data_IF_177924032960
#
_entry.id   IF_177924032960
#
_cell.length_a   1.000
_cell.length_b   1.000
_cell.length_c   1.000
_cell.angle_alpha   90.00
_cell.angle_beta   90.00
_cell.angle_gamma   90.00
#
_symmetry.space_group_name_H-M   'P 1'
#
loop_
_entity.id
_entity.type
_entity.pdbx_description
1 polymer ?
#
# COMPACT_ATOMS: atom_id res chain seq x y z
N UNK A 1 30.36 -32.67 -2.52
CA UNK A 1 31.16 -31.28 -2.67
C UNK A 1 31.87 -31.30 -1.58
N UNK A 2 33.04 -31.23 -1.36
CA UNK A 2 34.47 -30.65 -0.85
C UNK A 2 33.65 -29.79 -0.02
N UNK A 3 33.65 -29.71 1.47
CA UNK A 3 33.58 -28.73 2.16
C UNK A 3 34.89 -28.35 2.72
N UNK A 4 35.66 -26.66 2.29
CA UNK A 4 36.77 -26.27 2.78
C UNK A 4 36.65 -26.47 4.22
N UNK A 5 38.09 -26.48 4.49
CA UNK A 5 38.19 -26.61 6.48
C UNK A 5 38.62 -24.88 6.91
N UNK A 6 38.53 -24.83 7.93
CA UNK A 6 38.28 -23.64 8.31
C UNK A 6 40.19 -22.56 8.41
N UNK A 7 41.04 -23.82 8.32
CA UNK A 7 42.54 -23.21 7.56
C UNK A 7 42.37 -22.77 6.23
N UNK A 8 41.73 -23.27 5.42
CA UNK A 8 41.75 -22.90 3.46
C UNK A 8 40.58 -21.61 3.53
N UNK A 9 39.73 -22.20 4.18
CA UNK A 9 38.80 -20.36 4.24
C UNK A 9 39.66 -19.44 4.53
N UNK A 10 40.28 -19.25 5.76
CA UNK A 10 41.23 -18.43 6.39
C UNK A 10 42.43 -17.77 5.39
N UNK A 11 42.76 -18.88 4.88
CA UNK A 11 44.24 -18.59 3.70
C UNK A 11 43.80 -17.99 2.63
N UNK A 12 42.06 -18.55 2.01
CA UNK A 12 41.45 -17.48 0.94
C UNK A 12 41.11 -16.11 1.36
N UNK A 13 40.88 -15.58 2.76
CA UNK A 13 40.99 -14.11 2.90
C UNK A 13 42.06 -13.52 3.47
N UNK A 14 43.65 -13.76 3.66
CA UNK A 14 44.62 -13.56 3.75
C UNK A 14 45.40 -13.14 2.79
N UNK A 15 44.73 -13.78 1.60
CA UNK A 15 45.44 -13.01 0.24
C UNK A 15 45.24 -11.35 0.30
N UNK A 16 46.24 -11.17 -0.25
CA UNK A 16 46.74 -9.69 -0.63
C UNK A 16 45.58 -9.42 -2.19
N UNK A 17 45.36 -7.74 -2.16
CA UNK A 17 43.83 -7.39 -2.35
C UNK A 17 44.36 -7.82 -4.44
N UNK A 18 45.59 -7.78 -4.40
CA UNK A 18 46.17 -7.36 -5.82
C UNK A 18 46.04 -9.32 -6.76
N UNK A 19 45.92 -10.01 -5.62
CA UNK A 19 45.64 -11.66 -6.55
C UNK A 19 44.48 -11.86 -6.64
N UNK A 20 43.93 -12.02 -8.01
CA UNK A 20 42.75 -12.07 -8.62
C UNK A 20 42.25 -13.78 -8.59
N UNK A 21 40.56 -13.77 -7.91
CA UNK A 21 40.07 -15.02 -7.44
C UNK A 21 40.77 -16.30 -8.67
N UNK A 22 41.69 -16.11 -9.82
CA UNK A 22 41.99 -17.63 -10.58
C UNK A 22 43.20 -17.93 -10.23
N UNK A 23 43.93 -16.23 -10.12
CA UNK A 23 45.48 -16.79 -9.40
C UNK A 23 45.26 -17.91 -8.11
N UNK A 24 44.45 -17.29 -7.03
CA UNK A 24 44.16 -17.74 -5.56
C UNK A 24 43.64 -19.24 -6.22
N UNK A 25 42.87 -19.43 -7.06
CA UNK A 25 42.02 -20.90 -7.25
C UNK A 25 42.85 -21.86 -7.78
N UNK A 26 43.81 -21.41 -8.68
CA UNK A 26 45.01 -22.09 -9.22
C UNK A 26 45.94 -22.62 -7.63
N UNK A 27 46.31 -21.62 -7.31
CA UNK A 27 47.22 -21.68 -6.17
C UNK A 27 47.18 -22.53 -5.05
N UNK A 28 45.62 -22.53 -4.33
CA UNK A 28 44.60 -23.67 -3.81
C UNK A 28 44.22 -25.23 -4.45
N UNK A 29 44.23 -25.11 -5.40
CA UNK A 29 43.83 -26.30 -6.60
C UNK A 29 42.45 -26.44 -6.28
N UNK A 30 41.42 -25.30 -6.17
CA UNK A 30 40.23 -25.01 -6.10
C UNK A 30 39.27 -24.37 -6.67
N UNK A 31 37.96 -24.45 -7.01
CA UNK A 31 37.26 -23.77 -8.10
C UNK A 31 36.98 -22.29 -7.79
N UNK A 32 37.05 -21.05 -8.73
CA UNK A 32 37.41 -20.16 -9.04
C UNK A 32 36.04 -19.70 -7.73
N UNK A 33 35.01 -19.98 -8.18
CA UNK A 33 33.67 -20.10 -7.32
C UNK A 33 33.75 -19.92 -6.08
N UNK A 34 33.88 -20.79 -5.83
CA UNK A 34 34.77 -21.07 -4.31
C UNK A 34 35.30 -19.84 -3.70
N UNK A 35 36.63 -19.66 -4.31
CA UNK A 35 37.25 -18.79 -3.90
C UNK A 35 36.57 -17.53 -3.81
N UNK A 36 35.76 -16.70 -4.51
CA UNK A 36 34.72 -15.48 -5.07
C UNK A 36 34.16 -15.55 -3.43
N UNK A 37 33.04 -16.88 -3.60
CA UNK A 37 32.43 -16.81 -2.44
C UNK A 37 33.20 -16.81 -1.03
N UNK A 38 33.96 -17.04 -0.53
CA UNK A 38 34.86 -17.39 0.79
C UNK A 38 35.63 -15.84 0.86
N UNK A 39 35.97 -15.14 -0.02
CA UNK A 39 36.53 -13.74 -0.36
C UNK A 39 35.45 -12.51 0.18
N UNK A 40 34.29 -12.62 -0.54
CA UNK A 40 33.49 -11.40 -0.49
C UNK A 40 32.44 -12.01 0.97
N UNK A 41 32.74 -13.06 2.19
CA UNK A 41 32.12 -12.56 2.99
C UNK A 41 32.90 -12.34 4.04
N UNK A 42 34.34 -12.08 3.76
CA UNK A 42 35.36 -11.61 4.62
C UNK A 42 35.11 -9.94 4.74
N UNK A 43 34.48 -9.35 3.41
CA UNK A 43 34.29 -8.27 3.23
C UNK A 43 32.44 -7.85 4.27
N UNK A 44 31.69 -8.56 4.21
CA UNK A 44 30.68 -8.36 4.77
C UNK A 44 30.81 -8.65 6.41
N UNK A 45 31.63 -9.41 6.95
CA UNK A 45 31.34 -10.09 8.14
C UNK A 45 32.14 -8.87 9.14
N UNK A 46 33.79 -8.51 8.37
CA UNK A 46 34.15 -7.12 9.15
C UNK A 46 33.47 -6.12 9.73
N UNK A 47 33.01 -5.33 8.31
CA UNK A 47 32.20 -4.08 8.42
C UNK A 47 30.96 -4.12 9.52
N UNK A 48 29.91 -5.41 9.23
CA UNK A 48 28.97 -5.35 10.37
C UNK A 48 29.60 -5.89 11.79
N UNK A 49 30.42 -6.57 12.32
CA UNK A 49 30.90 -7.00 12.86
C UNK A 49 31.35 -5.46 13.83
N UNK A 50 31.96 -5.16 13.28
CA UNK A 50 32.82 -3.45 14.11
C UNK A 50 31.72 -2.60 14.36
N UNK A 51 30.82 -2.30 13.23
CA UNK A 51 29.67 -1.45 13.63
C UNK A 51 29.21 -1.93 14.70
N UNK A 52 28.27 -3.30 14.65
CA UNK A 52 27.47 -3.90 15.94
C UNK A 52 28.04 -3.96 16.84
N UNK A 53 29.13 -3.98 17.36
CA UNK A 53 29.95 -4.51 18.48
C UNK A 53 30.20 -2.52 18.93
N UNK A 54 30.09 -1.77 18.45
CA UNK A 54 30.44 -0.36 18.44
C UNK A 54 28.82 0.27 18.57
N UNK A 55 28.01 -0.48 18.40
CA UNK A 55 27.01 0.13 18.55
C UNK A 55 26.42 -0.57 19.95
N UNK A 56 26.26 -1.60 20.29
CA UNK A 56 25.91 -1.60 20.94
C UNK A 56 26.77 -1.38 22.27
N UNK A 57 27.94 -1.22 22.38
CA UNK A 57 28.40 -0.34 23.21
C UNK A 57 27.74 0.96 23.89
N UNK A 58 27.48 1.99 22.90
CA UNK A 58 27.28 3.04 22.68
C UNK A 58 26.08 2.92 23.45
N UNK A 59 25.41 1.84 22.89
CA UNK A 59 23.87 1.47 23.60
C UNK A 59 23.85 1.36 24.45
N UNK A 60 24.52 0.13 25.47
CA UNK A 60 24.79 0.67 26.25
C UNK A 60 25.02 1.07 27.61
N UNK A 61 26.18 2.33 26.98
CA UNK A 61 26.26 3.46 27.96
C UNK A 61 25.47 4.13 27.61
N UNK A 62 24.28 4.55 26.84
CA UNK A 62 23.39 5.53 26.54
C UNK A 62 22.40 4.84 27.33
N UNK A 63 21.91 3.39 27.81
CA UNK A 63 21.01 2.95 28.93
C UNK A 63 21.56 3.10 29.84
N UNK A 64 22.42 2.77 30.56
CA UNK A 64 22.98 3.07 31.72
C UNK A 64 22.90 4.41 32.28
N UNK A 65 23.44 5.43 30.92
CA UNK A 65 23.24 7.17 31.68
C UNK A 65 21.60 7.11 31.75
N UNK A 66 20.95 6.63 30.72
CA UNK A 66 19.29 6.88 30.94
C UNK A 66 18.73 5.99 31.75
N UNK A 67 19.14 5.17 32.79
CA UNK A 67 18.79 4.49 34.13
C UNK A 67 19.28 5.70 34.81
N UNK A 68 20.47 6.06 34.79
CA UNK A 68 20.76 7.24 36.19
C UNK A 68 20.35 8.75 36.08
N UNK A 69 19.89 8.83 35.16
CA UNK A 69 18.80 10.16 35.02
C UNK A 69 17.71 9.77 35.04
N UNK A 70 17.01 8.84 34.92
CA UNK A 70 15.78 8.12 35.40
C UNK A 70 15.67 8.16 36.78
N UNK A 71 16.61 7.39 37.21
CA UNK A 71 16.57 7.49 39.16
C UNK A 71 16.98 8.86 39.75
N UNK A 72 17.38 9.97 38.98
CA UNK A 72 17.63 10.96 39.68
C UNK A 72 16.71 11.95 39.45
N UNK A 73 15.64 11.47 37.92
CA UNK A 73 14.73 12.47 38.07
C UNK A 73 13.11 12.02 38.55
N UNK A 74 13.35 10.50 39.13
CA UNK A 74 12.69 10.03 40.36
C UNK A 74 13.07 11.02 41.65
N UNK A 75 13.97 11.18 41.60
CA UNK A 75 13.92 11.87 43.31
C UNK A 75 13.76 13.16 43.04
N UNK A 76 13.76 14.25 42.26
CA UNK A 76 13.40 15.28 42.10
C UNK A 76 11.57 15.50 41.68
N UNK A 77 10.78 14.75 42.51
CA UNK A 77 9.54 15.57 42.05
C UNK A 77 9.23 16.87 42.04
N UNK A 78 9.47 17.79 41.71
CA UNK A 78 9.16 18.90 40.94
C UNK A 78 9.61 19.85 40.24
N UNK A 79 9.18 20.30 39.09
CA UNK A 79 9.49 21.38 38.09
C UNK A 79 10.97 20.75 36.86
N UNK A 80 10.20 20.63 35.56
CA UNK A 80 10.97 20.69 34.46
C UNK A 80 11.85 21.68 34.41
N UNK A 81 11.73 22.66 34.74
CA UNK A 81 12.79 23.49 35.09
C UNK A 81 14.12 23.39 35.59
N UNK A 82 14.17 22.65 36.54
CA UNK A 82 15.37 22.40 37.13
C UNK A 82 16.28 21.41 36.55
N UNK A 83 15.76 20.86 36.04
CA UNK A 83 16.45 19.94 34.68
C UNK A 83 17.33 20.63 33.77
N UNK A 84 17.42 21.76 33.46
CA UNK A 84 17.92 22.59 32.56
C UNK A 84 19.15 23.33 33.59
N UNK A 85 19.37 22.84 34.88
CA UNK A 85 20.28 23.94 35.85
C UNK A 85 21.27 22.42 36.25
N UNK A 86 20.74 21.61 35.95
CA UNK A 86 21.96 20.49 36.15
C UNK A 86 22.66 20.17 35.50
N UNK A 87 23.18 20.74 34.03
CA UNK A 87 23.43 21.06 33.30
C UNK A 87 24.41 21.96 32.44
N UNK A 88 25.28 22.27 32.33
CA UNK A 88 25.74 23.62 31.83
C UNK A 88 25.53 23.76 30.12
N UNK A 89 24.86 24.58 29.64
CA UNK A 89 25.29 25.23 28.66
C UNK A 89 25.64 24.56 27.60
N UNK A 90 27.02 23.65 27.98
CA UNK A 90 27.76 23.57 26.67
C UNK A 90 27.20 21.93 26.72
N UNK A 91 27.32 21.13 27.54
CA UNK A 91 27.00 19.73 28.07
C UNK A 91 25.45 19.58 27.26
N UNK A 92 24.54 20.11 27.47
CA UNK A 92 23.04 20.84 26.64
C UNK A 92 23.51 21.11 25.06
N UNK A 93 24.43 21.64 24.67
CA UNK A 93 24.76 21.60 23.10
C UNK A 93 25.40 20.69 22.61
N UNK A 94 25.98 19.71 23.54
CA UNK A 94 26.78 18.65 23.17
C UNK A 94 26.03 17.24 22.79
N UNK A 95 24.74 17.48 23.93
CA UNK A 95 23.71 16.16 24.03
C UNK A 95 22.72 16.72 22.61
N UNK A 96 22.46 18.06 22.51
CA UNK A 96 21.29 18.28 21.61
C UNK A 96 22.26 17.58 20.01
N UNK A 97 23.27 18.26 20.06
CA UNK A 97 24.41 18.04 19.16
C UNK A 97 24.55 16.24 18.43
N UNK A 98 24.71 15.18 19.71
CA UNK A 98 24.98 13.92 19.25
C UNK A 98 23.14 13.94 19.49
N UNK A 99 22.43 14.09 19.93
CA UNK A 99 21.09 13.87 19.14
C UNK A 99 21.01 14.24 17.84
N UNK A 100 21.40 14.97 17.57
CA UNK A 100 21.35 15.81 16.29
C UNK A 100 21.69 14.74 15.05
N UNK A 101 23.04 14.52 15.72
CA UNK A 101 23.74 13.43 14.32
C UNK A 101 23.92 12.26 14.49
N UNK A 102 23.25 11.61 15.86
CA UNK A 102 22.85 10.34 16.11
C UNK A 102 21.88 9.63 15.73
N UNK A 103 20.62 10.64 16.66
CA UNK A 103 19.12 10.45 16.38
C UNK A 103 18.52 11.02 15.25
N UNK A 104 19.15 11.64 14.78
CA UNK A 104 18.66 12.07 13.20
C UNK A 104 18.59 11.29 12.68
N UNK A 105 18.57 10.16 12.47
CA UNK A 105 18.47 8.96 11.66
C UNK A 105 17.39 8.19 12.38
N UNK A 106 17.85 7.93 13.60
CA UNK A 106 16.80 7.10 14.87
C UNK A 106 15.21 8.32 14.71
N UNK A 107 15.31 9.47 14.96
CA UNK A 107 14.35 10.65 14.71
C UNK A 107 13.80 10.76 13.65
N UNK A 108 14.37 10.44 12.10
CA UNK A 108 13.87 11.18 11.26
C UNK A 108 13.07 9.45 10.80
N UNK A 109 13.45 7.98 11.85
CA UNK A 109 12.89 7.06 11.61
C UNK A 109 11.83 6.93 12.58
N UNK A 110 11.86 7.36 13.54
CA UNK A 110 10.63 7.33 14.87
C UNK A 110 10.13 8.42 14.41
N UNK A 111 9.98 9.46 13.82
CA UNK A 111 9.05 10.80 13.36
C UNK A 111 8.81 10.69 11.88
N UNK A 112 9.01 9.66 11.03
CA UNK A 112 9.30 9.27 9.96
C UNK A 112 7.69 8.06 10.60
N UNK A 113 6.70 8.42 10.12
CA UNK A 113 5.29 7.62 10.14
C UNK A 113 6.24 6.24 9.19
N UNK A 114 6.42 4.91 9.50
CA UNK A 114 7.47 3.80 8.52
C UNK A 114 6.47 4.03 7.48
N UNK A 115 5.60 3.91 7.46
CA UNK A 115 4.04 3.46 6.72
C UNK A 115 3.72 4.26 5.67
N UNK A 116 3.53 4.81 4.59
CA UNK A 116 2.93 5.70 3.91
C UNK A 116 2.79 5.17 2.94
N UNK A 117 1.29 5.33 2.36
CA UNK A 117 0.88 5.20 1.06
C UNK A 117 -0.52 6.23 0.47
N UNK A 118 -0.23 7.02 -0.35
CA UNK A 118 -0.72 7.62 -1.14
C UNK A 118 -1.21 6.41 -2.36
N UNK A 119 -2.80 6.37 -2.64
CA UNK A 119 -3.38 5.72 -3.89
C UNK A 119 -4.52 6.83 -4.13
N UNK A 120 -5.10 6.15 -5.30
CA UNK A 120 -6.45 6.50 -5.89
C UNK A 120 -7.01 5.52 -6.03
N UNK A 121 -8.35 5.78 -5.21
CA UNK A 121 -9.64 4.74 -5.36
C UNK A 121 -10.81 5.29 -6.14
N UNK A 122 -11.05 4.33 -7.05
CA UNK A 122 -12.04 4.33 -8.39
C UNK A 122 -12.70 3.11 -8.28
N UNK A 123 -14.19 3.78 -9.06
CA UNK A 123 -15.27 2.62 -8.43
C UNK A 123 -16.26 2.47 -10.10
N UNK A 124 -16.80 1.51 -10.02
CA UNK A 124 -18.03 1.43 -10.87
C UNK A 124 -17.99 2.32 -12.31
N UNK A 125 -16.89 2.00 -12.68
CA UNK A 125 -16.80 2.43 -14.27
C UNK A 125 -17.49 2.04 -15.36
N UNK A 126 -17.92 0.78 -15.50
CA UNK A 126 -19.31 0.05 -16.25
C UNK A 126 -18.59 0.74 -17.68
N UNK A 127 -17.34 0.02 -18.01
CA UNK A 127 -17.02 0.44 -19.57
C UNK A 127 -17.31 -0.03 -20.38
N UNK A 128 -18.70 0.47 -21.35
CA UNK A 128 -19.50 -0.08 -22.10
C UNK A 128 -20.93 0.77 -21.44
N UNK A 129 -21.16 1.01 -20.90
CA UNK A 129 -22.59 1.82 -20.65
C UNK A 129 -22.20 2.94 -21.47
N UNK A 130 -23.33 3.58 -22.06
CA UNK A 130 -23.33 4.92 -23.41
C UNK A 130 -23.32 5.95 -22.06
N UNK A 131 -23.33 5.95 -20.66
CA UNK A 131 -23.16 6.67 -19.94
C UNK A 131 -21.51 6.21 -19.28
N UNK A 132 -21.04 5.52 -19.44
CA UNK A 132 -19.43 5.71 -18.97
C UNK A 132 -19.17 7.12 -19.20
N UNK A 133 -18.28 7.42 -18.15
CA UNK A 133 -17.88 8.91 -17.98
C UNK A 133 -16.10 8.67 -18.64
N UNK A 134 -15.72 8.04 -19.71
CA UNK A 134 -14.31 7.79 -20.05
C UNK A 134 -13.61 8.83 -20.03
N UNK A 135 -13.92 9.88 -20.23
CA UNK A 135 -12.67 11.55 -20.37
C UNK A 135 -12.26 11.62 -19.34
N UNK A 136 -13.58 11.70 -18.35
CA UNK A 136 -13.61 12.17 -16.95
C UNK A 136 -12.59 10.73 -15.76
N UNK A 137 -12.80 9.73 -16.69
CA UNK A 137 -12.06 8.52 -16.02
C UNK A 137 -10.44 8.85 -16.16
N UNK A 138 -9.97 9.03 -17.54
CA UNK A 138 -8.82 9.43 -18.12
C UNK A 138 -8.30 10.66 -17.61
N UNK A 139 -8.69 11.64 -17.36
CA UNK A 139 -8.80 13.25 -16.53
C UNK A 139 -8.11 12.46 -15.45
N UNK A 140 -8.97 11.73 -14.70
CA UNK A 140 -8.77 11.31 -13.17
C UNK A 140 -7.16 10.87 -13.25
N UNK A 141 -7.09 10.42 -13.64
CA UNK A 141 -5.92 8.78 -13.69
C UNK A 141 -4.85 10.08 -13.80
N UNK A 142 -4.83 11.01 -14.86
CA UNK A 142 -3.72 11.71 -15.25
C UNK A 142 -3.77 13.03 -14.08
N UNK A 143 -4.63 13.50 -13.14
CA UNK A 143 -4.31 14.20 -12.38
C UNK A 143 -4.24 13.67 -10.67
N UNK A 144 -4.62 12.29 -10.98
CA UNK A 144 -3.99 11.41 -9.43
C UNK A 144 -2.42 11.41 -9.63
N UNK A 145 -2.09 10.69 -11.20
CA UNK A 145 -0.80 10.45 -11.08
C UNK A 145 0.13 11.83 -10.96
N UNK A 146 0.00 13.17 -11.26
CA UNK A 146 0.66 14.36 -10.80
C UNK A 146 0.67 14.11 -9.73
N UNK A 147 -0.41 14.13 -9.01
CA UNK A 147 -0.22 13.91 -7.31
C UNK A 147 0.24 12.95 -6.71
N UNK A 148 1.33 12.29 -7.63
CA UNK A 148 2.10 11.18 -7.05
C UNK A 148 1.54 10.04 -6.16
N UNK A 149 0.37 9.66 -6.82
CA UNK A 149 0.06 8.59 -6.12
C UNK A 149 0.85 7.08 -6.62
N UNK A 150 0.85 6.05 -5.85
CA UNK A 150 1.39 4.56 -5.94
C UNK A 150 0.81 3.81 -6.75
N UNK A 151 -0.74 4.03 -6.71
CA UNK A 151 -1.65 3.04 -7.17
C UNK A 151 -2.38 3.15 -7.01
N UNK A 152 -3.18 2.46 -8.06
CA UNK A 152 -5.15 2.47 -8.43
C UNK A 152 -5.89 1.26 -7.76
N UNK A 153 -6.69 1.58 -6.93
CA UNK A 153 -7.59 0.73 -6.50
C UNK A 153 -8.95 0.62 -6.74
N UNK A 154 -9.37 -0.45 -7.56
CA UNK A 154 -10.58 0.06 -8.45
C UNK A 154 -11.71 -1.59 -7.64
N UNK A 155 -13.01 -0.73 -7.15
CA UNK A 155 -13.69 -1.97 -6.62
C UNK A 155 -14.76 -2.39 -6.93
N UNK A 156 -14.42 -2.84 -8.52
CA UNK A 156 -15.72 -3.59 -8.93
C UNK A 156 -16.44 -2.93 -9.48
N UNK A 157 -16.50 -3.58 -10.55
CA UNK A 157 -18.41 -2.80 -11.75
C UNK A 157 -17.21 -2.35 -13.18
N UNK A 158 -16.15 -2.99 -13.22
CA UNK A 158 -15.08 -2.57 -14.31
C UNK A 158 -15.86 -2.68 -15.66
N UNK A 159 -16.76 -3.55 -16.24
CA UNK A 159 -17.30 -3.22 -17.39
C UNK A 159 -18.74 -3.52 -16.96
N UNK A 160 -19.50 -3.44 -17.60
CA UNK A 160 -21.43 -3.58 -18.03
C UNK A 160 -21.66 -4.57 -18.75
N UNK A 161 -22.28 -5.73 -17.84
CA UNK A 161 -23.03 -6.82 -18.58
C UNK A 161 -24.48 -6.37 -18.51
N UNK A 162 -24.80 -6.83 -19.99
CA UNK A 162 -26.27 -7.00 -20.00
C UNK A 162 -27.00 -7.84 -19.36
N UNK A 163 -28.16 -7.29 -18.61
CA UNK A 163 -29.33 -8.37 -18.37
C UNK A 163 -29.22 -8.26 -16.53
N UNK A 164 -28.31 -7.46 -15.74
CA UNK A 164 -28.43 -7.37 -14.71
C UNK A 164 -29.66 -6.45 -14.45
N UNK A 165 -30.53 -5.73 -14.85
CA UNK A 165 -31.74 -5.45 -14.67
C UNK A 165 -32.19 -5.02 -16.27
N UNK A 166 -33.74 -4.61 -15.60
CA UNK A 166 -34.50 -4.62 -17.27
C UNK A 166 -34.16 -3.48 -17.82
N UNK A 167 -34.05 -3.40 -19.04
CA UNK A 167 -33.65 -2.55 -20.24
C UNK A 167 -32.40 -2.03 -20.42
N UNK A 168 -31.40 -2.73 -19.63
CA UNK A 168 -29.94 -2.06 -19.45
C UNK A 168 -29.40 -2.50 -21.02
N UNK A 169 -30.19 -3.56 -22.03
CA UNK A 169 -28.88 -3.67 -23.18
C UNK A 169 -29.72 -2.89 -24.13
N UNK A 170 -30.29 -1.46 -24.10
CA UNK A 170 -30.48 -0.27 -24.69
C UNK A 170 -29.51 0.79 -24.34
N UNK A 171 -28.71 0.63 -22.74
CA UNK A 171 -28.00 1.53 -22.35
C UNK A 171 -26.30 1.21 -22.31
N UNK A 172 -26.13 0.03 -23.64
CA UNK A 172 -24.37 -0.40 -23.52
C UNK A 172 -24.64 -0.03 -25.13
N UNK A 173 -23.22 0.31 -25.29
CA UNK A 173 -22.64 0.37 -26.58
C UNK A 173 -22.24 -0.79 -27.34
N UNK A 174 -21.58 -2.18 -26.30
CA UNK A 174 -21.09 -2.94 -26.97
C UNK A 174 -21.51 -4.22 -26.29
N UNK A 175 -21.81 -5.51 -26.65
CA UNK A 175 -22.72 -6.80 -25.97
C UNK A 175 -22.16 -7.76 -25.73
N UNK A 176 -21.07 -7.88 -26.70
CA UNK A 176 -20.41 -9.20 -26.71
C UNK A 176 -19.34 -9.50 -25.95
N UNK A 177 -18.75 -10.31 -25.28
CA UNK A 177 -17.70 -10.41 -24.17
C UNK A 177 -16.32 -9.85 -24.91
N UNK A 178 -15.94 -10.41 -26.12
CA UNK A 178 -14.75 -9.92 -26.99
C UNK A 178 -14.77 -8.75 -27.45
N UNK A 179 -15.56 -7.75 -27.82
CA UNK A 179 -15.69 -6.15 -28.23
C UNK A 179 -15.32 -5.95 -26.62
N UNK A 180 -15.91 -6.87 -25.44
CA UNK A 180 -15.71 -5.84 -23.95
C UNK A 180 -14.47 -5.67 -23.73
N UNK A 181 -13.76 -7.21 -24.00
CA UNK A 181 -12.52 -7.18 -23.44
C UNK A 181 -11.67 -6.25 -24.34
N UNK A 182 -11.74 -6.20 -25.50
CA UNK A 182 -10.91 -5.04 -26.33
C UNK A 182 -11.20 -3.67 -26.08
N UNK A 183 -11.98 -3.45 -25.73
CA UNK A 183 -12.20 -1.89 -25.63
C UNK A 183 -11.61 -1.26 -24.01
N UNK A 184 -11.68 -2.30 -23.16
CA UNK A 184 -11.18 -2.25 -21.90
C UNK A 184 -9.90 -2.03 -21.85
N UNK A 185 -9.09 -3.07 -22.80
CA UNK A 185 -7.65 -2.90 -23.03
C UNK A 185 -6.98 -1.89 -23.77
N UNK A 186 -8.39 -1.12 -24.75
CA UNK A 186 -7.52 0.02 -25.32
C UNK A 186 -8.14 0.74 -25.38
N UNK A 187 -9.51 1.12 -24.29
CA UNK A 187 -9.54 2.64 -24.10
C UNK A 187 -9.53 2.68 -22.42
N UNK A 188 -9.26 1.45 -21.77
CA UNK A 188 -9.29 2.03 -19.75
C UNK A 188 -7.67 3.00 -19.93
N UNK A 189 -7.69 3.64 -18.97
CA UNK A 189 -6.41 4.66 -19.13
C UNK A 189 -5.20 3.47 -18.46
N UNK A 190 -4.14 4.56 -19.21
CA UNK A 190 -2.64 3.58 -18.95
C UNK A 190 -2.20 4.51 -18.60
N UNK A 191 -1.35 4.51 -16.92
CA UNK A 191 -0.54 5.91 -16.78
C UNK A 191 0.47 5.47 -16.42
N UNK A 192 0.97 4.04 -16.19
CA UNK A 192 2.10 2.88 -16.09
C UNK A 192 2.19 2.52 -14.64
N UNK A 193 0.98 2.81 -13.49
CA UNK A 193 0.93 2.61 -12.38
C UNK A 193 -0.15 1.34 -12.17
N UNK A 194 0.15 0.45 -11.28
CA UNK A 194 -0.99 -0.88 -10.98
C UNK A 194 -2.51 -0.27 -10.63
N UNK A 195 -3.34 -0.77 -11.40
CA UNK A 195 -4.36 -0.95 -10.63
C UNK A 195 -5.16 -1.95 -10.29
N UNK A 196 -5.12 -2.48 -8.80
CA UNK A 196 -5.54 -3.42 -8.40
C UNK A 196 -7.43 -3.32 -8.12
N UNK A 197 -7.70 -4.14 -8.92
CA UNK A 197 -9.70 -4.85 -9.04
C UNK A 197 -9.88 -5.68 -8.41
N UNK A 198 -11.01 -5.65 -8.11
CA UNK A 198 -12.03 -6.90 -7.58
C UNK A 198 -13.08 -7.05 -8.47
N UNK A 199 -13.96 -8.00 -8.58
CA UNK A 199 -14.82 -8.36 -9.22
C UNK A 199 -16.04 -7.62 -8.63
N UNK A 200 -17.21 -6.68 -9.35
CA UNK A 200 -18.86 -6.51 -9.42
C UNK A 200 -19.44 -7.47 -9.56
N UNK A 201 -20.99 -7.13 -9.41
CA UNK A 201 -21.74 -8.11 -9.49
C UNK A 201 -21.63 -7.68 -10.93
N UNK A 202 -22.28 -6.77 -12.16
CA UNK A 202 -21.77 -6.69 -13.62
C UNK A 202 -20.48 -7.92 -14.20
N UNK A 203 -19.23 -7.41 -13.69
CA UNK A 203 -18.46 -8.68 -13.90
C UNK A 203 -18.74 -9.66 -13.87
N UNK A 204 -19.01 -10.17 -12.64
CA UNK A 204 -19.49 -11.92 -12.24
C UNK A 204 -20.64 -12.10 -13.51
N UNK A 205 -21.32 -11.19 -13.28
CA UNK A 205 -22.25 -11.95 -14.41
C UNK A 205 -21.82 -12.52 -15.76
N UNK A 206 -21.00 -12.20 -16.26
CA UNK A 206 -20.32 -13.21 -17.41
C UNK A 206 -19.91 -14.34 -17.30
N UNK A 207 -19.19 -14.81 -15.82
CA UNK A 207 -19.22 -15.73 -15.77
C UNK A 207 -20.54 -16.51 -15.33
N UNK A 208 -21.55 -16.22 -14.68
CA UNK A 208 -22.66 -16.79 -14.13
C UNK A 208 -23.43 -17.34 -15.49
N UNK A 209 -23.40 -16.45 -16.68
CA UNK A 209 -24.32 -16.75 -17.77
C UNK A 209 -23.44 -17.41 -19.20
N UNK A 210 -22.14 -17.15 -19.34
CA UNK A 210 -21.86 -17.60 -20.15
C UNK A 210 -20.40 -19.04 -20.03
N UNK A 211 -19.81 -18.72 -18.23
CA UNK A 211 -18.53 -19.28 -18.08
C UNK A 211 -17.52 -18.61 -17.88
N UNK A 212 -17.61 -17.46 -19.27
CA UNK A 212 -16.27 -16.91 -19.09
C UNK A 212 -15.72 -16.14 -17.95
N UNK A 213 -14.48 -15.93 -17.70
CA UNK A 213 -14.22 -14.79 -16.78
C UNK A 213 -13.51 -13.47 -17.51
N UNK A 214 -14.74 -12.40 -17.38
CA UNK A 214 -14.07 -11.25 -18.09
C UNK A 214 -13.10 -10.65 -17.55
N UNK A 215 -12.64 -10.34 -16.40
CA UNK A 215 -11.92 -9.96 -15.55
C UNK A 215 -10.30 -10.32 -15.41
N UNK A 216 -10.33 -11.79 -15.47
CA UNK A 216 -9.36 -12.98 -15.38
C UNK A 216 -8.92 -12.57 -17.34
N UNK A 217 -9.41 -12.28 -18.24
CA UNK A 217 -9.07 -12.12 -19.67
C UNK A 217 -8.12 -10.69 -19.72
N UNK A 218 -8.72 -10.04 -19.19
CA UNK A 218 -8.49 -8.43 -19.26
C UNK A 218 -7.12 -8.60 -18.67
N UNK A 219 -6.91 -8.80 -17.35
CA UNK A 219 -5.81 -9.07 -16.47
C UNK A 219 -4.48 -9.75 -17.46
N UNK A 220 -4.92 -10.86 -18.01
CA UNK A 220 -4.12 -11.67 -19.19
C UNK A 220 -3.63 -10.72 -20.04
N UNK A 221 -4.52 -9.58 -20.74
CA UNK A 221 -4.18 -8.53 -21.80
C UNK A 221 -3.55 -7.27 -21.26
N UNK A 222 -3.53 -7.27 -20.17
CA UNK A 222 -3.03 -5.79 -19.43
C UNK A 222 -2.48 -5.84 -18.08
N UNK A 223 -1.43 -5.97 -18.34
CA UNK A 223 -0.05 -5.93 -16.91
C UNK A 223 0.13 -5.48 -16.39
N UNK A 224 -0.50 -3.83 -16.07
CA UNK A 224 -0.98 -2.85 -15.00
C UNK A 224 -2.31 -3.23 -14.77
N UNK A 225 -3.35 -4.01 -14.97
CA UNK A 225 -4.59 -4.15 -14.20
C UNK A 225 -4.11 -5.33 -13.56
N UNK A 226 -4.61 -5.15 -12.48
CA UNK A 226 -3.98 -6.29 -11.64
C UNK A 226 -5.28 -6.86 -10.98
N UNK A 227 -5.48 -8.24 -11.18
CA UNK A 227 -7.40 -8.74 -10.80
C UNK A 227 -7.25 -9.56 -9.52
N UNK A 228 -7.48 -9.38 -7.92
CA UNK A 228 -7.74 -9.74 -7.10
C UNK A 228 -8.48 -10.48 -6.42
N UNK A 229 -9.55 -10.98 -7.49
CA UNK A 229 -10.46 -12.11 -7.64
C UNK A 229 -11.48 -11.80 -6.42
N UNK A 230 -12.66 -12.43 -7.21
CA UNK A 230 -14.06 -12.38 -6.26
C UNK A 230 -14.48 -11.33 -5.27
N UNK A 231 -15.73 -11.01 -4.63
CA UNK A 231 -16.21 -9.47 -3.90
C UNK A 231 -15.42 -8.72 -3.61
N UNK A 232 -14.43 -9.48 -2.88
CA UNK A 232 -13.73 -9.31 -1.46
C UNK A 232 -12.41 -9.91 -1.49
N UNK A 233 -11.47 -8.35 -1.39
CA UNK A 233 -10.24 -8.75 -1.15
C UNK A 233 -8.96 -7.87 -0.09
N UNK A 234 -8.45 -8.68 0.64
CA UNK A 234 -7.65 -7.77 1.38
C UNK A 234 -6.26 -7.51 1.13
N UNK A 235 -5.75 -6.05 0.55
CA UNK A 235 -4.37 -5.59 0.05
C UNK A 235 -4.03 -5.02 1.47
N UNK A 236 -2.41 -5.84 1.36
CA UNK A 236 -1.50 -4.90 2.16
C UNK A 236 -0.37 -4.60 1.23
N UNK A 237 -0.44 -3.13 1.32
CA UNK A 237 0.69 -2.41 0.98
C UNK A 237 1.56 -0.81 1.81
N UNK A 238 2.89 -1.22 1.51
CA UNK A 238 3.28 -0.78 2.76
C UNK A 238 2.88 -0.59 4.30
N UNK A 239 2.77 -1.60 4.87
CA UNK A 239 2.26 -2.47 6.19
C UNK A 239 0.50 -1.27 6.19
N UNK A 240 0.01 -0.96 5.25
CA UNK A 240 -1.40 -0.21 5.18
C UNK A 240 -2.23 -1.28 4.46
N UNK A 241 -3.28 -2.37 5.41
CA UNK A 241 -4.47 -2.72 5.25
C UNK A 241 -5.60 -2.04 4.63
N UNK A 242 -5.90 -2.49 3.46
CA UNK A 242 -7.17 -2.31 2.39
C UNK A 242 -8.26 -3.54 2.28
N UNK A 243 -9.83 -3.16 3.13
CA UNK A 243 -10.08 -4.22 2.83
C UNK A 243 -11.06 -3.67 1.61
N UNK A 244 -11.35 -4.61 0.65
CA UNK A 244 -12.03 -3.99 -0.44
C UNK A 244 -13.77 -4.56 -0.54
N UNK A 245 -14.68 -4.81 -0.48
CA UNK A 245 -15.85 -5.47 -0.87
C UNK A 245 -17.06 -4.82 -1.89
N UNK A 246 -17.36 -5.67 -2.93
CA UNK A 246 -18.51 -5.26 -3.80
C UNK A 246 -19.88 -6.30 -3.53
N UNK A 247 -20.49 -5.92 -2.61
CA UNK A 247 -22.05 -6.76 -2.80
C UNK A 247 -23.35 -6.08 -2.59
N UNK A 248 -23.92 -6.15 -4.06
CA UNK A 248 -25.29 -6.48 -4.28
C UNK A 248 -26.04 -6.24 -2.77
N UNK A 249 -27.61 -5.43 -2.91
CA UNK A 249 -28.54 -5.27 -2.26
C UNK A 249 -29.25 -4.20 -2.25
N UNK A 250 -30.26 -3.58 -1.86
CA UNK A 250 -30.98 -2.21 -1.97
C UNK A 250 -30.46 -1.66 -0.83
N UNK A 251 -31.24 -0.11 -0.83
CA UNK A 251 -30.90 1.09 -0.17
C UNK A 251 -31.15 0.65 0.83
N UNK A 252 -30.05 1.50 2.37
CA UNK A 252 -30.95 1.70 3.53
C UNK A 252 -31.33 2.99 3.34
N UNK A 253 -31.82 3.19 4.58
CA UNK A 253 -32.33 5.22 4.86
C UNK A 253 -31.19 5.94 5.44
N UNK A 254 -30.21 4.96 6.11
CA UNK A 254 -29.30 6.14 6.73
C UNK A 254 -27.99 5.63 5.60
N UNK A 255 -27.13 6.39 4.79
CA UNK A 255 -26.76 6.16 4.30
C UNK A 255 -25.53 5.30 4.16
N UNK A 256 -24.91 5.37 5.11
CA UNK A 256 -23.74 4.51 5.87
C UNK A 256 -23.90 3.46 6.71
N UNK A 257 -25.10 3.14 6.79
CA UNK A 257 -25.51 2.31 7.27
C UNK A 257 -24.69 0.65 7.19
N UNK A 258 -24.80 0.38 5.85
CA UNK A 258 -24.27 -1.05 5.03
C UNK A 258 -22.90 -0.91 5.52
N UNK A 259 -22.07 0.19 5.63
CA UNK A 259 -20.38 0.84 5.67
C UNK A 259 -20.61 0.23 7.27
N UNK A 260 -21.22 0.95 7.83
CA UNK A 260 -21.23 0.05 9.44
C UNK A 260 -21.16 -1.10 9.71
N UNK A 261 -22.33 -1.49 9.34
CA UNK A 261 -22.61 -3.25 9.31
C UNK A 261 -21.97 -4.34 8.76
N UNK A 262 -20.99 -3.96 7.85
CA UNK A 262 -19.75 -4.40 7.02
C UNK A 262 -18.59 -4.30 8.17
N UNK A 263 -18.30 -3.27 8.66
CA UNK A 263 -17.75 -3.03 9.70
C UNK A 263 -17.60 -3.72 10.94
N UNK A 264 -18.57 -3.87 11.22
CA UNK A 264 -19.18 -4.33 12.73
C UNK A 264 -18.74 -6.05 12.48
N UNK A 265 -18.95 -6.53 11.30
CA UNK A 265 -19.16 -8.05 11.22
C UNK A 265 -17.60 -8.31 11.00
N UNK A 266 -16.44 -7.44 11.25
CA UNK A 266 -14.89 -7.71 10.90
C UNK A 266 -14.68 -8.04 12.39
N UNK A 267 -13.86 -9.31 12.46
CA UNK A 267 -13.27 -9.57 13.70
C UNK A 267 -12.19 -9.01 14.10
N UNK A 268 -12.20 -8.54 15.69
CA UNK A 268 -11.28 -7.47 15.59
C UNK A 268 -9.45 -7.51 15.74
N UNK A 269 -8.95 -8.67 15.36
CA UNK A 269 -7.86 -9.16 15.17
C UNK A 269 -7.62 -9.33 13.35
N UNK A 270 -8.48 -8.67 12.44
CA UNK A 270 -8.71 -8.45 11.10
C UNK A 270 -8.70 -7.33 10.52
N UNK A 271 -9.07 -6.49 11.59
CA UNK A 271 -9.57 -4.59 11.22
C UNK A 271 -8.53 -4.08 10.10
N UNK A 272 -8.99 -3.58 8.63
CA UNK A 272 -8.27 -2.88 7.81
C UNK A 272 -7.98 -1.70 8.74
N UNK A 273 -7.00 -1.00 7.96
CA UNK A 273 -6.70 0.45 8.34
C UNK A 273 -8.26 1.14 7.47
N UNK A 274 -8.18 0.77 6.24
CA UNK A 274 -9.67 1.27 5.21
C UNK A 274 -10.07 0.03 4.64
N UNK A 275 -11.57 0.28 4.80
CA UNK A 275 -12.32 -0.27 4.11
C UNK A 275 -13.56 0.44 3.17
N UNK A 276 -13.20 -0.43 1.73
CA UNK A 276 -14.23 0.24 0.84
C UNK A 276 -15.11 -1.12 0.59
N UNK A 277 -16.07 -0.08 0.52
CA UNK A 277 -17.83 -0.88 0.37
C UNK A 277 -18.25 -0.11 -1.19
N UNK A 278 -19.13 -1.20 -1.64
CA UNK A 278 -19.37 -0.94 -3.26
C UNK A 278 -21.29 -0.90 -3.60
N UNK A 279 -21.14 -0.48 -4.47
CA UNK A 279 -22.92 -0.77 -5.82
C UNK A 279 -23.63 0.03 -5.05
N UNK A 280 -23.90 1.00 -4.18
CA UNK A 280 -24.19 2.49 -3.67
C UNK A 280 -24.42 3.46 -4.64
N UNK A 281 -23.26 4.01 -5.29
CA UNK A 281 -22.90 5.35 -6.39
C UNK A 281 -23.30 6.37 -5.53
N UNK A 282 -22.81 6.07 -3.72
CA UNK A 282 -23.13 7.18 -2.90
C UNK A 282 -21.52 7.54 -2.50
N UNK A 283 -20.84 9.05 -2.04
CA UNK A 283 -19.83 9.46 -2.16
C UNK A 283 -20.22 9.57 -0.05
N UNK A 284 -19.67 8.63 0.75
CA UNK A 284 -19.38 8.49 2.06
C UNK A 284 -18.11 8.45 2.20
N UNK A 285 -17.43 8.71 3.04
CA UNK A 285 -16.63 8.64 3.88
C UNK A 285 -16.75 8.77 5.76
N UNK A 286 -16.84 8.01 5.89
CA UNK A 286 -17.24 7.46 7.43
C UNK A 286 -16.03 6.76 8.70
N UNK A 287 -15.68 7.02 9.79
CA UNK A 287 -14.45 6.68 10.87
C UNK A 287 -15.84 5.46 11.60
N UNK A 288 -15.19 4.55 11.48
CA UNK A 288 -16.14 3.35 12.45
C UNK A 288 -15.55 2.38 13.16
N UNK A 289 -15.41 2.00 13.98
CA UNK A 289 -14.05 1.02 14.66
C UNK A 289 -12.94 1.25 14.06
N UNK A 290 -12.39 2.40 14.50
CA UNK A 290 -11.10 2.81 13.99
C UNK A 290 -10.52 2.59 12.84
N UNK A 291 -11.84 2.43 11.69
CA UNK A 291 -11.35 2.02 10.50
C UNK A 291 -12.02 3.20 9.47
N UNK A 292 -12.00 3.72 8.61
CA UNK A 292 -11.95 4.46 7.39
C UNK A 292 -12.77 3.67 6.56
N UNK A 293 -13.40 3.85 6.55
CA UNK A 293 -14.48 3.36 5.74
C UNK A 293 -15.24 4.16 4.50
N UNK A 294 -14.93 4.11 3.54
CA UNK A 294 -15.67 4.57 2.04
C UNK A 294 -16.68 3.98 0.81
N UNK A 295 -17.34 4.28 0.75
CA UNK A 295 -18.39 4.77 -0.27
C UNK A 295 -18.07 5.57 -0.60
N UNK A 296 -18.17 5.20 -2.92
CA UNK A 296 -17.71 6.18 -3.45
C UNK A 296 -18.83 6.50 -4.18
N UNK A 297 -18.28 7.65 -5.27
CA UNK A 297 -19.59 7.52 -6.58
C UNK A 297 -18.89 6.79 -7.82
N UNK A 298 -19.84 6.57 -8.72
CA UNK A 298 -19.37 6.13 -9.93
C UNK A 298 -18.75 6.52 -11.05
N UNK A 299 -17.91 6.26 -12.02
CA UNK A 299 -17.26 6.83 -13.04
C UNK A 299 -18.48 6.65 -14.39
N UNK A 300 -19.80 7.25 -13.85
CA UNK A 300 -20.94 6.59 -14.63
C UNK A 300 -21.86 8.20 -14.84
N UNK A 301 -22.14 8.45 -16.01
CA UNK A 301 -23.57 9.68 -16.02
C UNK A 301 -24.45 9.03 -15.91
N UNK A 302 -25.75 10.25 -15.85
CA UNK A 302 -27.26 9.61 -15.26
C UNK A 302 -27.56 8.57 -15.95
N UNK A 303 -27.89 7.49 -16.03
CA UNK A 303 -28.58 6.96 -17.04
C UNK A 303 -30.10 6.82 -16.70
N UNK A 304 -30.82 5.58 -16.82
CA UNK A 304 -32.05 5.66 -17.08
C UNK A 304 -32.50 4.96 -15.08
N UNK A 305 -31.70 3.80 -14.61
CA UNK A 305 -31.49 3.32 -13.51
C UNK A 305 -31.46 4.79 -12.26
N UNK A 306 -30.98 5.52 -12.43
CA UNK A 306 -29.75 6.85 -12.00
C UNK A 306 -31.01 7.47 -11.83
N UNK A 307 -31.95 7.58 -13.19
CA UNK A 307 -33.15 8.27 -12.81
C UNK A 307 -34.11 8.04 -12.03
N UNK A 308 -34.55 6.84 -12.06
CA UNK A 308 -35.75 6.23 -12.00
C UNK A 308 -35.37 6.21 -10.23
N UNK A 309 -34.04 5.63 -9.98
CA UNK A 309 -33.78 5.49 -8.03
C UNK A 309 -33.23 7.04 -7.54
N UNK A 310 -33.29 8.11 -8.58
CA UNK A 310 -32.59 9.52 -7.82
C UNK A 310 -31.55 9.26 -7.26
N UNK A 311 -30.50 8.59 -7.60
CA UNK A 311 -29.42 8.41 -7.37
C UNK A 311 -28.54 10.00 -7.31
N UNK A 312 -27.35 10.29 -6.90
CA UNK A 312 -26.84 11.85 -7.09
C UNK A 312 -26.04 11.17 -8.34
N UNK A 313 -26.14 12.45 -9.46
CA UNK A 313 -24.91 12.24 -10.05
C UNK A 313 -24.05 12.69 -10.21
N UNK A 314 -22.72 11.88 -9.31
CA UNK A 314 -21.53 12.82 -9.07
C UNK A 314 -20.20 11.62 -9.37
N UNK A 315 -19.27 12.98 -10.67
CA UNK A 315 -18.28 11.84 -10.87
C UNK A 315 -16.80 12.20 -10.70
N UNK A 316 -16.28 11.02 -10.43
CA UNK A 316 -14.88 11.05 -9.91
C UNK A 316 -14.88 10.48 -9.13
N UNK A 317 -13.23 10.61 -8.52
CA UNK A 317 -12.44 9.70 -7.58
C UNK A 317 -12.04 9.89 -6.09
N UNK A 318 -11.23 9.38 -5.63
CA UNK A 318 -10.60 9.59 -4.54
C UNK A 318 -9.21 9.67 -4.24
N UNK A 319 -8.07 10.72 -4.03
CA UNK A 319 -6.59 10.45 -3.61
C UNK A 319 -6.91 10.17 -1.87
N UNK A 320 -6.37 9.17 -1.65
CA UNK A 320 -6.10 9.32 0.22
C UNK A 320 -4.72 8.80 0.42
N UNK A 321 -4.39 9.42 1.39
CA UNK A 321 -2.94 9.75 1.80
C UNK A 321 -3.08 9.45 3.11
N UNK A 322 -2.71 8.21 3.44
CA UNK A 322 -2.32 7.72 4.70
C UNK A 322 -0.96 6.93 5.44
N UNK A 323 -0.99 7.83 6.86
CA UNK A 323 0.34 7.49 7.41
C UNK A 323 0.04 6.51 8.49
N UNK A 324 0.38 5.61 8.80
CA UNK A 324 0.55 4.84 10.15
C UNK A 324 2.15 4.18 10.92
N UNK A 325 1.98 4.70 12.14
CA UNK A 325 2.62 4.51 13.12
C UNK A 325 2.85 3.11 13.37
N UNK A 326 4.04 2.35 14.11
CA UNK A 326 4.74 1.73 14.83
C UNK A 326 3.55 1.03 15.86
N UNK A 327 2.50 1.89 16.77
CA UNK A 327 1.77 1.52 17.46
C UNK A 327 0.26 1.75 16.79
N UNK A 328 0.20 1.58 15.21
CA UNK A 328 -1.01 1.72 14.42
C UNK A 328 -1.93 2.77 14.89
N UNK A 329 -1.08 3.64 15.09
CA UNK A 329 -1.88 5.38 14.87
C UNK A 329 -1.62 6.37 13.78
N UNK A 330 -2.98 6.39 13.29
CA UNK A 330 -3.20 6.70 11.62
C UNK A 330 -3.48 8.21 11.48
N UNK A 331 -2.91 8.95 10.33
CA UNK A 331 -3.26 9.82 9.70
C UNK A 331 -3.76 9.57 8.10
N UNK A 332 -4.91 10.44 8.10
CA UNK A 332 -5.43 9.82 7.02
C UNK A 332 -6.11 11.53 6.53
N UNK A 333 -5.80 11.37 4.84
CA UNK A 333 -6.69 12.88 4.06
C UNK A 333 -6.87 11.86 2.99
N UNK A 334 -7.99 12.49 2.59
CA UNK A 334 -8.91 11.64 1.65
C UNK A 334 -9.66 12.80 0.54
N UNK A 335 -8.58 13.65 -0.29
CA UNK A 335 -9.00 14.16 -1.11
C UNK A 335 -10.13 13.84 -2.42
N UNK A 336 -11.03 14.44 -3.09
CA UNK A 336 -11.87 13.94 -3.70
C UNK A 336 -11.87 14.79 -4.67
N UNK A 337 -11.54 14.25 -6.02
CA UNK A 337 -11.32 14.89 -7.43
C UNK A 337 -12.61 14.41 -8.70
N UNK A 338 -13.45 15.62 -8.66
CA UNK A 338 -14.47 15.47 -9.09
C UNK A 338 -13.98 16.74 -10.16
N UNK A 339 -15.20 16.87 -11.74
CA UNK A 339 -15.11 17.93 -12.47
C UNK A 339 -16.87 18.54 -12.32
#
# INVERSE_FOLDING_TARGET
>A
MWKLNQEQIQRIQTYHPDFSNNEIAKDMGINRKTVAKYRNLKEKTSVEASDVLSRKEEEMLFRAKAKELKEELSKSDRNKLDLLKLYSDKDVKEMLAYIAQNYKRDIDEVLWIPWHLRFAMIWDTHIWAKACALDELHKFYDDAKAEWVECFVHCGDLVDWCWVYKWQQFEQSEKWFDEQVDKVVKDYPKVWLPTYFIWGNHDESYLKWSGADITRMIAWLRDDLINLWYYDATLNLNNIVIQLQHWGGGNSYSKDYKLQRYIDSIEAWKEPDIFGLWHYHQAIHSLHRWIHGFMPWAFLKQNLLAKRFRFPNVIGGRIIDIDKDEYGKKRLTATFLNE
#
